data_IF_573957244385
#
_entry.id   IF_573957244385
#
_cell.length_a   1.000
_cell.length_b   1.000
_cell.length_c   1.000
_cell.angle_alpha   90.00
_cell.angle_beta   90.00
_cell.angle_gamma   90.00
#
_symmetry.space_group_name_H-M   'P 1'
#
loop_
_entity.id
_entity.type
_entity.pdbx_description
1 polymer ?
#
# COMPACT_ATOMS: atom_id res chain seq x y z
N UNK A 1 4.06 -9.46 -6.61
CA UNK A 1 3.23 -10.36 -6.33
C UNK A 1 4.08 -11.44 -6.19
N UNK A 2 5.40 -11.24 -6.45
CA UNK A 2 6.70 -12.40 -6.49
C UNK A 2 7.09 -12.41 -4.83
N UNK A 3 7.00 -11.27 -4.05
CA UNK A 3 7.17 -11.86 -3.24
C UNK A 3 6.21 -12.38 -2.19
N UNK A 4 5.14 -12.09 -2.74
CA UNK A 4 3.64 -12.58 -1.89
C UNK A 4 4.11 -14.28 -1.99
N UNK A 5 4.40 -14.52 -3.25
CA UNK A 5 4.37 -15.93 -4.07
C UNK A 5 5.14 -17.23 -2.47
N UNK A 6 6.52 -16.23 -2.59
CA UNK A 6 7.80 -16.01 -1.68
C UNK A 6 6.84 -16.48 -0.34
N UNK A 7 6.06 -16.01 0.15
CA UNK A 7 5.58 -16.16 1.36
C UNK A 7 6.01 -15.13 2.55
N UNK A 8 6.37 -13.88 1.42
CA UNK A 8 6.45 -12.41 2.18
C UNK A 8 4.98 -12.35 2.76
N UNK A 9 4.80 -12.03 4.35
CA UNK A 9 3.18 -11.86 4.89
C UNK A 9 3.25 -9.82 5.15
N UNK A 10 4.34 -9.46 5.13
CA UNK A 10 4.22 -7.74 5.41
C UNK A 10 4.77 -7.30 3.53
N UNK A 11 4.04 -6.24 3.04
CA UNK A 11 4.45 -5.43 2.78
C UNK A 11 4.46 -3.85 2.95
N UNK A 12 5.68 -3.48 2.89
CA UNK A 12 5.51 -1.65 3.28
C UNK A 12 5.79 -0.79 1.34
N UNK A 13 4.64 0.02 1.72
CA UNK A 13 4.75 0.52 0.35
C UNK A 13 5.21 1.79 1.20
N UNK A 14 6.10 2.33 0.83
CA UNK A 14 6.70 3.70 1.41
C UNK A 14 7.35 4.74 0.19
N UNK A 15 6.99 6.00 0.76
CA UNK A 15 7.56 7.11 -0.40
C UNK A 15 8.49 7.49 0.31
N UNK A 16 9.55 6.95 0.97
CA UNK A 16 10.94 7.41 1.17
C UNK A 16 11.61 7.28 0.16
N UNK A 17 12.28 8.86 0.04
CA UNK A 17 13.58 8.58 -0.81
C UNK A 17 13.06 9.58 -2.11
N UNK A 18 11.61 10.31 -2.26
CA UNK A 18 11.19 11.35 -2.94
C UNK A 18 12.34 12.50 -3.29
N UNK A 19 12.44 13.19 -3.96
CA UNK A 19 13.72 13.77 -4.37
C UNK A 19 13.24 15.00 -5.08
N UNK A 20 14.01 15.63 -5.96
CA UNK A 20 13.60 16.72 -7.41
C UNK A 20 13.62 15.85 -8.50
N UNK A 21 13.65 14.59 -8.99
CA UNK A 21 13.64 13.93 -10.02
C UNK A 21 12.70 12.70 -9.94
N UNK A 22 12.84 11.97 -8.57
CA UNK A 22 11.37 10.91 -8.44
C UNK A 22 10.05 11.65 -7.17
N UNK A 23 8.90 12.29 -8.51
CA UNK A 23 7.84 12.12 -7.36
C UNK A 23 7.43 10.91 -6.81
N UNK A 24 7.09 10.79 -5.68
CA UNK A 24 5.92 10.35 -4.78
C UNK A 24 4.55 9.61 -5.91
N UNK A 25 4.16 8.30 -5.72
CA UNK A 25 2.90 7.88 -5.70
C UNK A 25 1.86 8.16 -4.66
N UNK A 26 0.54 8.91 -4.59
CA UNK A 26 -0.14 9.20 -3.62
C UNK A 26 -0.27 7.56 -3.00
N UNK A 27 -0.56 7.99 -1.64
CA UNK A 27 -0.22 6.76 -1.02
C UNK A 27 -2.03 5.45 -1.54
N UNK A 28 -3.07 6.56 -1.06
CA UNK A 28 -4.50 5.40 -1.50
C UNK A 28 -4.26 5.21 -3.03
N UNK A 29 -3.69 5.98 -4.01
CA UNK A 29 -3.51 5.36 -5.15
C UNK A 29 -2.51 4.00 -5.21
N UNK A 30 -1.50 3.74 -4.51
CA UNK A 30 -0.40 3.06 -4.29
C UNK A 30 -0.91 1.77 -3.80
N UNK A 31 -1.71 2.15 -2.55
CA UNK A 31 -2.44 0.83 -1.42
C UNK A 31 -3.45 0.50 -2.34
N UNK A 32 -4.69 1.34 -3.07
CA UNK A 32 -5.82 0.52 -3.98
C UNK A 32 -5.40 -0.25 -4.77
N UNK A 33 -4.18 0.29 -5.91
CA UNK A 33 -4.23 -0.23 -6.95
C UNK A 33 -3.13 -1.90 -6.58
N UNK A 34 -2.58 -1.83 -5.55
CA UNK A 34 -1.40 -3.45 -5.03
C UNK A 34 -2.43 -4.33 -4.55
N UNK A 35 -3.56 -3.75 -3.60
CA UNK A 35 -4.96 -4.33 -3.35
C UNK A 35 -5.97 -4.71 -4.30
N UNK A 36 -5.78 -4.10 -5.04
CA UNK A 36 -6.70 -4.48 -6.08
C UNK A 36 -6.43 -5.82 -7.32
N UNK A 37 -4.75 -5.55 -7.49
CA UNK A 37 -3.95 -6.36 -8.21
C UNK A 37 -4.43 -7.55 -7.24
N UNK A 38 -3.73 -7.88 -6.02
CA UNK A 38 -3.47 -9.15 -5.27
C UNK A 38 -5.24 -9.77 -5.15
N UNK A 39 -6.17 -9.07 -4.83
CA UNK A 39 -7.27 -9.67 -5.44
C UNK A 39 -7.88 -10.10 -6.20
N UNK A 40 -7.46 -9.93 -7.52
CA UNK A 40 -7.30 -10.64 -9.19
C UNK A 40 -6.83 -11.36 -9.13
N UNK A 41 -5.44 -11.97 -8.16
CA UNK A 41 -4.58 -12.95 -8.35
C UNK A 41 -4.97 -13.56 -7.18
N UNK A 42 -5.76 -13.74 -6.54
CA UNK A 42 -6.09 -15.06 -5.11
C UNK A 42 -4.95 -14.66 -4.07
N UNK A 43 -4.23 -13.19 -4.00
CA UNK A 43 -2.77 -13.27 -3.03
C UNK A 43 -3.19 -12.44 -1.82
N UNK A 44 -4.19 -11.41 -1.71
CA UNK A 44 -4.27 -10.37 -0.90
C UNK A 44 -4.51 -11.04 0.70
N UNK A 45 -5.15 -12.38 1.25
CA UNK A 45 -4.66 -13.11 2.20
C UNK A 45 -3.86 -13.73 3.23
N UNK A 46 -2.68 -13.50 1.98
CA UNK A 46 -1.45 -13.96 2.28
C UNK A 46 -0.68 -12.60 2.86
N UNK A 47 -1.12 -12.03 2.40
CA UNK A 47 -0.09 -10.67 2.71
C UNK A 47 -0.55 -9.73 3.73
N UNK A 48 -0.23 -8.84 4.57
CA UNK A 48 -0.93 -7.16 4.77
C UNK A 48 0.00 -6.52 4.24
N UNK A 49 -0.98 -5.24 4.05
CA UNK A 49 -0.10 -3.74 3.29
C UNK A 49 -0.12 -2.59 4.38
N UNK A 50 1.39 -2.64 4.57
CA UNK A 50 1.71 -1.14 5.17
C UNK A 50 1.82 -0.18 4.68
N UNK A 51 1.23 1.42 5.13
CA UNK A 51 1.95 2.66 4.57
C UNK A 51 2.72 2.62 5.42
N UNK A 52 3.60 3.71 5.02
CA UNK A 52 4.87 4.42 5.47
C UNK A 52 4.55 5.54 4.69
N UNK A 53 4.34 6.92 4.85
CA UNK A 53 3.98 7.94 4.40
C UNK A 53 3.27 8.96 5.03
N UNK A 54 4.27 9.96 4.70
CA UNK A 54 4.15 11.60 5.19
C UNK A 54 2.91 12.29 4.69
N UNK A 55 2.33 11.75 3.65
CA UNK A 55 0.79 12.25 3.09
C UNK A 55 -0.64 12.13 3.84
N UNK A 56 -1.11 10.86 4.87
CA UNK A 56 -2.00 11.22 5.54
C UNK A 56 -1.90 11.74 6.68
N UNK A 57 -2.87 13.04 6.77
CA UNK A 57 -3.02 13.94 8.11
C UNK A 57 -3.73 14.60 8.83
N UNK A 58 -5.02 13.83 8.09
CA UNK A 58 -6.66 13.98 8.43
C UNK A 58 -7.58 12.59 8.54
N UNK A 59 -8.38 12.20 9.23
CA UNK A 59 -9.61 11.54 9.46
C UNK A 59 -9.73 10.38 8.34
N UNK A 60 -10.32 11.88 7.25
CA UNK A 60 -10.88 10.79 6.10
C UNK A 60 -9.38 10.36 5.82
N UNK A 61 -8.00 10.54 5.39
CA UNK A 61 -6.60 10.09 4.37
C UNK A 61 -7.20 8.92 5.37
N UNK A 62 -6.46 8.65 6.87
CA UNK A 62 -7.13 7.46 7.44
C UNK A 62 -7.91 6.20 6.93
N UNK A 63 -9.16 7.00 6.81
CA UNK A 63 -10.47 6.35 7.00
C UNK A 63 -10.28 5.35 5.26
N UNK A 64 -9.74 6.46 4.25
CA UNK A 64 -9.69 5.93 3.00
C UNK A 64 -8.95 5.42 3.28
N UNK A 65 -7.82 5.02 3.34
CA UNK A 65 -6.40 3.87 3.09
C UNK A 65 -7.08 2.79 4.07
N UNK A 66 -7.29 2.86 5.22
CA UNK A 66 -7.75 1.31 5.67
C UNK A 66 -9.00 0.79 5.00
N UNK A 67 -10.09 1.42 4.02
CA UNK A 67 -11.27 1.57 3.47
C UNK A 67 -10.99 0.64 2.24
N UNK A 68 -9.66 0.81 1.63
CA UNK A 68 -9.12 0.92 0.39
C UNK A 68 -7.88 -0.66 0.21
N UNK A 69 -7.83 -0.76 1.69
CA UNK A 69 -7.00 -2.31 1.69
C UNK A 69 -5.74 -2.03 2.40
N UNK A 70 -5.54 -0.80 3.31
CA UNK A 70 -4.26 -0.70 4.46
C UNK A 70 -4.54 -1.53 5.38
N UNK A 71 -3.63 -2.07 5.97
CA UNK A 71 -3.37 -2.77 7.52
C UNK A 71 -3.49 -2.00 8.86
N UNK A 72 -3.76 -1.97 9.85
CA UNK A 72 -3.53 -1.59 11.28
C UNK A 72 -2.53 -2.38 12.12
#
# INVERSE_FOLDING_TARGET
>A
EDEVKKGVSIIILSDKGVDEKNAYIPALLAVSGVHNHLVRKNLRTHTSLIIESGEPREIHHFACLLGYGATV
#
